data_IF_818918349237
#
_entry.id   IF_818918349237
#
_cell.length_a   1.000
_cell.length_b   1.000
_cell.length_c   1.000
_cell.angle_alpha   90.00
_cell.angle_beta   90.00
_cell.angle_gamma   90.00
#
_symmetry.space_group_name_H-M   'P 1'
#
loop_
_entity.id
_entity.type
_entity.pdbx_description
1 polymer ?
#
# COMPACT_ATOMS: atom_id res chain seq x y z
N UNK A 1 25.36 -17.64 35.93
CA UNK A 1 25.93 -17.31 34.90
C UNK A 1 26.32 -15.73 34.69
N UNK A 2 26.96 -14.97 33.96
CA UNK A 2 27.43 -13.40 34.08
C UNK A 2 27.04 -13.69 32.45
N UNK A 3 26.11 -13.38 31.86
CA UNK A 3 25.56 -13.11 30.60
C UNK A 3 26.10 -12.06 30.02
N UNK A 4 26.87 -12.17 28.95
CA UNK A 4 27.68 -11.13 28.88
C UNK A 4 26.69 -10.00 28.21
N UNK A 5 27.41 -8.57 28.08
CA UNK A 5 26.87 -7.23 27.72
C UNK A 5 25.86 -7.63 26.03
N UNK A 6 26.35 -8.39 25.16
CA UNK A 6 26.73 -9.03 23.87
C UNK A 6 24.77 -9.78 24.21
N UNK A 7 24.78 -10.28 24.87
CA UNK A 7 23.35 -11.26 24.81
C UNK A 7 22.20 -10.38 25.19
N UNK A 8 21.95 -9.36 25.68
CA UNK A 8 21.49 -7.69 25.97
C UNK A 8 21.46 -7.05 24.48
N UNK A 9 22.20 -7.19 23.92
CA UNK A 9 22.20 -6.34 22.90
C UNK A 9 21.42 -6.80 22.12
N UNK A 10 21.33 -8.19 21.78
CA UNK A 10 21.29 -9.18 20.48
C UNK A 10 19.86 -9.46 21.18
N UNK A 11 18.97 -9.69 22.46
CA UNK A 11 17.72 -9.52 22.27
C UNK A 11 16.78 -8.44 22.60
N UNK A 12 18.06 -7.28 22.62
CA UNK A 12 17.24 -5.68 22.22
C UNK A 12 17.19 -5.25 20.85
N UNK A 13 17.94 -5.66 20.06
CA UNK A 13 17.66 -5.57 18.74
C UNK A 13 17.20 -6.44 17.70
N UNK A 14 16.90 -7.69 18.07
CA UNK A 14 16.45 -8.55 17.39
C UNK A 14 14.53 -8.51 18.11
N UNK A 15 14.14 -7.85 19.41
CA UNK A 15 12.76 -7.44 19.68
C UNK A 15 12.54 -5.73 19.46
N UNK A 16 13.48 -5.10 18.73
CA UNK A 16 13.13 -4.36 18.21
C UNK A 16 12.49 -3.91 16.66
N UNK A 17 13.42 -5.18 16.02
CA UNK A 17 13.10 -5.40 14.71
C UNK A 17 11.94 -6.30 14.26
N UNK A 18 11.70 -7.17 15.99
CA UNK A 18 10.29 -7.92 14.97
C UNK A 18 9.52 -7.66 15.63
N UNK A 19 9.35 -6.22 16.39
CA UNK A 19 7.94 -5.30 16.71
C UNK A 19 8.05 -4.18 15.43
N UNK A 20 9.06 -3.74 15.04
CA UNK A 20 8.48 -2.84 13.74
C UNK A 20 8.35 -3.78 12.52
N UNK A 21 8.63 -5.30 12.47
CA UNK A 21 7.96 -6.15 11.41
C UNK A 21 6.35 -6.51 11.78
N UNK A 22 6.27 -6.46 12.37
CA UNK A 22 4.97 -7.03 13.41
C UNK A 22 3.79 -5.77 13.18
N UNK A 23 4.48 -4.95 13.49
CA UNK A 23 3.38 -3.25 13.56
C UNK A 23 3.50 -2.58 11.89
N UNK A 24 4.07 -3.21 11.02
CA UNK A 24 4.34 -2.60 9.65
C UNK A 24 3.24 -3.94 9.22
N UNK A 25 3.20 -4.72 9.29
CA UNK A 25 2.76 -6.30 8.67
C UNK A 25 1.15 -6.05 9.44
N UNK A 26 0.76 -5.53 10.84
CA UNK A 26 -0.83 -5.67 11.32
C UNK A 26 -1.00 -4.08 10.09
N UNK A 27 -0.06 -3.52 10.28
CA UNK A 27 -0.89 -1.80 9.62
C UNK A 27 -1.04 -1.91 8.57
N UNK A 28 -0.03 -3.11 7.56
CA UNK A 28 -0.38 -3.47 6.23
C UNK A 28 -1.74 -4.13 5.96
N UNK A 29 -2.26 -4.82 6.80
CA UNK A 29 -3.41 -6.16 6.84
C UNK A 29 -4.76 -5.40 7.00
N UNK A 30 -4.79 -4.35 7.96
CA UNK A 30 -5.52 -3.55 8.31
C UNK A 30 -5.88 -2.65 7.26
N UNK A 31 -4.88 -1.58 6.69
CA UNK A 31 -5.43 -0.73 5.64
C UNK A 31 -5.64 -1.57 4.69
N UNK A 32 -5.29 -2.86 3.99
CA UNK A 32 -5.92 -4.15 3.09
C UNK A 32 -7.59 -4.08 3.53
N UNK A 33 -7.72 -4.55 4.52
CA UNK A 33 -8.82 -4.79 4.95
C UNK A 33 -9.83 -3.80 5.44
N UNK A 34 -9.47 -2.65 5.56
CA UNK A 34 -10.17 -1.46 6.13
C UNK A 34 -10.85 -0.66 4.86
N UNK A 35 -9.88 -0.80 3.66
CA UNK A 35 -10.22 -0.02 2.47
C UNK A 35 -11.48 -0.28 1.76
N UNK A 36 -12.44 -1.94 0.98
CA UNK A 36 -13.04 -2.24 0.71
C UNK A 36 -14.05 -1.92 1.90
N UNK A 37 -14.05 -2.42 3.21
CA UNK A 37 -15.19 -2.43 4.28
C UNK A 37 -15.75 -0.70 4.35
N UNK A 38 -14.99 0.06 4.15
CA UNK A 38 -15.11 1.48 4.59
C UNK A 38 -15.44 2.20 3.04
N UNK A 39 -14.96 1.51 1.24
CA UNK A 39 -15.21 2.17 0.23
C UNK A 39 -15.41 1.02 -0.45
N UNK A 40 -16.70 0.47 -0.43
CA UNK A 40 -17.48 -0.68 -1.49
C UNK A 40 -17.15 -0.56 -2.74
N UNK A 41 -16.71 0.55 -3.37
CA UNK A 41 -16.52 0.87 -4.31
C UNK A 41 -14.79 0.34 -5.13
N UNK A 42 -14.31 0.47 -4.13
CA UNK A 42 -12.74 0.86 -4.08
C UNK A 42 -11.75 -0.70 -4.19
N UNK A 43 -12.37 -1.97 -3.52
CA UNK A 43 -12.58 -3.25 -4.12
C UNK A 43 -11.81 -3.31 -5.31
N UNK A 44 -12.94 -3.32 -5.96
CA UNK A 44 -12.91 -3.43 -7.61
C UNK A 44 -12.44 -2.75 -8.34
N UNK A 45 -11.26 -1.96 -7.91
CA UNK A 45 -10.61 -0.92 -8.53
C UNK A 45 -9.36 -1.11 -8.03
N UNK A 46 -9.07 -1.93 -6.91
CA UNK A 46 -7.17 -2.33 -7.11
C UNK A 46 -7.01 -3.15 -7.44
N UNK A 47 -6.20 -3.03 -8.64
CA UNK A 47 -5.14 -3.89 -9.45
C UNK A 47 -5.38 -3.85 -10.96
N UNK A 48 -6.11 -2.80 -11.34
CA UNK A 48 -5.71 -2.44 -12.94
C UNK A 48 -4.59 -1.40 -13.24
N UNK A 49 -3.69 -2.27 -13.76
CA UNK A 49 -2.86 -1.35 -14.52
C UNK A 49 -3.16 -0.99 -15.65
N UNK A 50 -2.84 -0.18 -16.44
CA UNK A 50 -3.83 0.37 -17.72
C UNK A 50 -3.52 -0.63 -18.89
N UNK A 51 -4.48 -1.26 -19.53
CA UNK A 51 -4.25 -2.18 -20.52
C UNK A 51 -3.48 -2.58 -21.60
N UNK A 52 -3.33 -3.50 -22.12
CA UNK A 52 -1.86 -3.17 -22.98
C UNK A 52 -2.82 -2.60 -24.45
N UNK A 53 -2.37 -1.41 -25.07
CA UNK A 53 -3.11 -0.45 -26.09
C UNK A 53 -3.25 -1.16 -27.71
N UNK A 54 -4.60 -1.32 -27.95
CA UNK A 54 -4.25 -1.43 -29.47
C UNK A 54 -3.62 -0.77 -30.60
N UNK A 55 -2.27 -0.93 -30.97
CA UNK A 55 -1.86 -0.10 -32.22
C UNK A 55 -2.09 -0.89 -33.48
N UNK A 56 -2.50 0.05 -34.51
CA UNK A 56 -2.38 -0.10 -35.68
C UNK A 56 -1.19 0.55 -36.44
N UNK A 57 -0.65 0.24 -37.40
CA UNK A 57 0.41 0.17 -38.12
C UNK A 57 0.01 1.98 -39.08
N UNK A 58 -0.39 2.59 -38.59
CA UNK A 58 -0.40 3.82 -39.11
C UNK A 58 0.60 4.97 -39.91
N UNK A 59 0.25 5.33 -40.42
CA UNK A 59 1.25 6.62 -41.31
C UNK A 59 0.84 7.84 -39.94
N UNK A 60 -0.49 8.34 -39.53
CA UNK A 60 -0.50 9.48 -38.70
C UNK A 60 -1.17 9.16 -37.78
N UNK A 61 -0.74 8.95 -36.44
CA UNK A 61 -1.09 8.37 -35.40
C UNK A 61 -2.64 8.53 -34.64
N UNK A 62 -2.64 10.04 -35.26
CA UNK A 62 -3.93 10.93 -34.15
C UNK A 62 -5.46 10.70 -35.44
N UNK A 63 -5.18 9.70 -36.48
CA UNK A 63 -6.74 9.33 -37.08
C UNK A 63 -7.11 8.32 -37.30
N UNK A 64 -8.51 8.62 -36.78
CA UNK A 64 -9.16 7.16 -36.77
C UNK A 64 -9.18 6.74 -37.99
N UNK A 65 -9.19 5.15 -38.57
CA UNK A 65 -9.49 4.59 -39.35
C UNK A 65 -11.10 4.62 -40.02
N UNK A 66 -11.47 5.20 -41.00
CA UNK A 66 -13.18 4.63 -41.57
C UNK A 66 -12.63 4.03 -42.69
N UNK A 67 -13.96 3.01 -42.45
CA UNK A 67 -13.73 1.73 -43.36
C UNK A 67 -15.14 1.83 -44.06
N UNK A 68 -15.27 2.64 -44.84
CA UNK A 68 -16.83 3.53 -45.69
C UNK A 68 -17.33 2.34 -46.78
N UNK A 69 -16.21 2.06 -47.66
CA UNK A 69 -16.00 1.33 -48.81
C UNK A 69 -15.47 -0.18 -49.43
N UNK A 70 -13.92 -0.14 -48.43
CA UNK A 70 -13.41 -0.92 -48.43
C UNK A 70 -12.31 -1.18 -47.43
N UNK A 71 -11.65 -2.22 -46.82
CA UNK A 71 -10.39 -2.46 -45.64
C UNK A 71 -9.44 -1.85 -45.90
N UNK A 72 -9.01 -0.95 -45.18
CA UNK A 72 -7.75 -0.51 -45.39
C UNK A 72 -6.82 -0.62 -44.23
N UNK A 73 -6.81 -1.55 -43.77
CA UNK A 73 -6.47 -2.47 -42.53
C UNK A 73 -5.11 -3.20 -43.39
N UNK A 74 -3.75 -3.58 -43.21
CA UNK A 74 -3.06 -4.44 -43.93
C UNK A 74 -3.30 -5.85 -42.98
N UNK A 75 -2.69 -6.72 -43.55
CA UNK A 75 -2.79 -8.06 -43.17
C UNK A 75 -1.56 -8.27 -41.70
N UNK A 76 -0.77 -7.07 -41.47
CA UNK A 76 0.66 -6.78 -40.62
C UNK A 76 -0.47 -6.11 -39.49
N UNK A 77 -1.81 -5.50 -39.71
CA UNK A 77 -2.56 -4.91 -38.49
C UNK A 77 -3.88 -5.92 -37.94
N UNK A 78 -4.06 -7.03 -38.79
CA UNK A 78 -4.65 -8.00 -38.58
C UNK A 78 -3.90 -8.97 -37.50
N UNK A 79 -2.76 -9.09 -37.91
CA UNK A 79 -1.72 -9.92 -36.98
C UNK A 79 -1.46 -9.27 -35.71
N UNK A 80 -1.16 -8.27 -35.29
CA UNK A 80 -1.32 -7.06 -34.20
C UNK A 80 -2.10 -6.93 -33.25
N UNK A 81 -3.44 -7.32 -33.78
CA UNK A 81 -4.87 -7.40 -33.67
C UNK A 81 -4.76 -8.72 -32.34
N UNK A 82 -4.72 -9.69 -33.44
CA UNK A 82 -4.23 -10.99 -32.58
C UNK A 82 -3.46 -11.44 -31.82
N UNK A 83 -1.95 -10.86 -31.64
CA UNK A 83 -1.57 -10.33 -30.65
C UNK A 83 -1.84 -9.84 -29.26
N UNK A 84 -2.43 -8.93 -29.90
CA UNK A 84 -3.14 -7.75 -28.56
C UNK A 84 -4.35 -8.58 -27.93
N UNK A 85 -4.85 -9.25 -28.48
CA UNK A 85 -5.90 -10.31 -27.91
C UNK A 85 -5.53 -11.18 -27.08
N UNK A 86 -4.52 -11.67 -27.32
CA UNK A 86 -3.58 -12.73 -26.29
C UNK A 86 -2.76 -12.03 -25.36
N UNK A 87 -2.89 -10.82 -25.55
CA UNK A 87 -1.89 -9.46 -24.37
C UNK A 87 -2.69 -9.26 -23.45
N UNK A 88 -4.08 -8.54 -23.95
CA UNK A 88 -5.43 -8.38 -23.54
C UNK A 88 -5.72 -9.42 -22.75
N UNK A 89 -6.52 -10.39 -22.85
CA UNK A 89 -6.44 -11.77 -21.83
C UNK A 89 -5.38 -11.99 -20.74
N UNK A 90 -4.04 -12.18 -21.73
CA UNK A 90 -3.02 -12.41 -20.24
C UNK A 90 -3.19 -10.92 -19.27
N UNK A 91 -2.88 -9.89 -19.59
CA UNK A 91 -3.27 -9.19 -18.70
C UNK A 91 -4.64 -8.68 -17.69
N UNK A 92 -5.70 -9.40 -18.15
CA UNK A 92 -6.76 -9.66 -17.43
C UNK A 92 -6.89 -10.69 -16.38
N UNK A 93 -6.45 -11.57 -16.52
CA UNK A 93 -5.81 -12.46 -16.18
C UNK A 93 -4.83 -12.00 -14.72
N UNK A 94 -3.74 -11.88 -15.16
CA UNK A 94 -2.94 -11.12 -14.31
C UNK A 94 -3.77 -9.60 -13.44
N UNK A 95 -4.01 -8.98 -13.43
CA UNK A 95 -5.21 -8.16 -13.29
C UNK A 95 -6.25 -8.81 -12.15
N UNK A 96 -6.81 -9.85 -12.42
CA UNK A 96 -7.64 -10.80 -11.66
C UNK A 96 -6.97 -11.17 -10.31
N UNK A 97 -5.63 -11.51 -10.41
CA UNK A 97 -4.59 -12.53 -9.99
C UNK A 97 -3.60 -11.17 -9.19
N UNK A 98 -4.56 -10.53 -8.43
CA UNK A 98 -3.68 -8.59 -7.94
C UNK A 98 -2.78 -8.93 -6.78
N UNK A 99 -1.93 -7.66 -7.13
CA UNK A 99 -1.15 -7.26 -6.82
C UNK A 99 -1.13 -7.29 -4.79
N UNK A 100 -1.89 -7.08 -4.53
CA UNK A 100 -2.29 -6.93 -3.40
C UNK A 100 -2.85 -8.50 -2.53
N UNK A 101 -2.89 -9.59 -3.47
CA UNK A 101 -2.79 -10.92 -2.33
C UNK A 101 -1.59 -11.16 -1.86
N UNK A 102 -0.33 -11.03 -3.08
CA UNK A 102 0.86 -11.47 -3.03
C UNK A 102 1.44 -10.24 -1.60
N UNK A 103 1.14 -8.84 -1.47
CA UNK A 103 1.44 -8.18 -0.74
C UNK A 103 0.82 -8.70 1.07
N UNK A 104 -0.20 -8.76 0.84
CA UNK A 104 -1.16 -8.94 1.98
C UNK A 104 -0.80 -11.01 2.32
N UNK A 105 -0.41 -11.54 1.35
CA UNK A 105 0.51 -12.88 1.86
C UNK A 105 1.40 -12.76 2.55
N UNK A 106 2.77 -11.36 2.00
CA UNK A 106 4.00 -11.66 2.19
C UNK A 106 3.51 -10.83 3.82
N UNK A 107 2.69 -9.33 3.74
CA UNK A 107 2.57 -9.06 5.11
C UNK A 107 1.58 -10.16 6.25
N UNK A 108 1.28 -10.99 6.09
CA UNK A 108 0.56 -12.18 6.93
C UNK A 108 1.68 -13.22 7.04
N UNK A 109 2.62 -13.67 6.01
CA UNK A 109 3.62 -14.31 6.89
C UNK A 109 4.70 -13.84 7.86
N UNK A 110 4.62 -12.42 7.24
CA UNK A 110 5.42 -11.39 8.08
C UNK A 110 4.96 -11.53 9.77
N UNK A 111 3.83 -10.80 9.90
CA UNK A 111 2.83 -11.13 10.61
C UNK A 111 3.09 -12.22 11.63
N UNK A 112 2.82 -13.64 11.21
CA UNK A 112 2.84 -15.15 11.80
C UNK A 112 3.92 -14.93 12.33
N UNK A 113 5.02 -14.98 11.26
CA UNK A 113 6.58 -15.61 12.14
C UNK A 113 7.01 -14.29 12.79
N UNK A 114 6.31 -12.90 13.06
CA UNK A 114 7.30 -11.80 13.70
C UNK A 114 6.55 -11.94 15.09
N UNK A 115 5.14 -12.10 14.94
CA UNK A 115 4.53 -12.43 16.25
C UNK A 115 4.96 -13.21 17.31
N UNK A 116 5.40 -14.53 17.19
CA UNK A 116 5.79 -15.25 17.98
C UNK A 116 7.08 -14.85 18.53
N UNK A 117 7.86 -14.54 17.56
CA UNK A 117 9.24 -14.44 18.02
C UNK A 117 9.47 -13.34 19.02
N UNK A 118 8.77 -11.91 18.25
CA UNK A 118 8.40 -10.83 19.38
C UNK A 118 8.35 -11.33 20.50
N UNK A 119 7.13 -11.62 20.86
CA UNK A 119 6.46 -12.37 22.03
C UNK A 119 7.64 -12.99 23.34
N UNK A 120 8.14 -13.84 22.11
CA UNK A 120 9.59 -14.66 23.18
C UNK A 120 11.00 -14.03 23.24
N UNK A 121 11.31 -12.86 22.30
CA UNK A 121 12.04 -11.91 22.94
C UNK A 121 12.29 -11.34 23.89
N UNK A 122 11.20 -10.39 23.74
CA UNK A 122 10.07 -9.47 24.44
C UNK A 122 10.09 -10.16 26.06
N UNK A 123 9.67 -11.24 26.28
CA UNK A 123 9.36 -11.81 27.52
C UNK A 123 11.02 -12.40 28.03
N UNK A 124 11.59 -12.74 27.42
CA UNK A 124 13.01 -13.23 28.08
C UNK A 124 14.01 -11.54 28.61
N UNK A 125 13.44 -10.28 27.50
CA UNK A 125 14.24 -9.25 27.87
C UNK A 125 13.35 -8.63 28.90
N UNK A 126 12.34 -9.10 28.91
CA UNK A 126 11.58 -8.29 30.43
C UNK A 126 11.87 -9.47 31.79
N UNK A 127 11.83 -10.36 31.62
CA UNK A 127 12.16 -11.17 32.87
C UNK A 127 13.57 -11.16 32.85
N UNK A 128 14.71 -10.82 32.32
CA UNK A 128 15.71 -10.42 32.81
C UNK A 128 16.32 -8.75 33.18
N UNK A 129 15.35 -7.90 32.69
CA UNK A 129 15.10 -7.05 33.20
C UNK A 129 14.60 -6.56 34.80
N UNK A 130 13.57 -7.28 35.03
CA UNK A 130 12.89 -7.75 36.12
C UNK A 130 14.00 -8.09 37.48
N UNK A 131 14.79 -8.89 36.89
CA UNK A 131 15.52 -10.11 37.95
C UNK A 131 17.11 -8.93 37.92
N UNK A 132 16.82 -8.29 36.75
CA UNK A 132 17.85 -6.92 37.00
C UNK A 132 17.92 -5.73 37.76
N UNK A 133 16.81 -5.54 38.03
CA UNK A 133 15.95 -4.33 38.72
C UNK A 133 17.25 -3.63 39.45
N UNK A 134 17.50 -4.44 40.44
CA UNK A 134 18.57 -4.00 41.58
C UNK A 134 20.27 -3.75 41.14
N UNK A 135 20.18 -3.46 39.99
CA UNK A 135 21.43 -3.43 39.29
C UNK A 135 21.58 -2.29 38.68
N UNK A 136 21.89 -0.88 38.27
CA UNK A 136 22.01 0.32 37.58
C UNK A 136 22.06 -0.05 36.09
N UNK A 137 23.64 -0.72 35.82
CA UNK A 137 24.35 -1.26 34.74
C UNK A 137 23.57 -1.87 33.84
N UNK A 138 22.58 -2.76 34.28
CA UNK A 138 21.60 -3.87 33.22
C UNK A 138 20.33 -2.83 33.27
N UNK A 139 20.44 -1.81 33.84
CA UNK A 139 18.97 -1.45 33.73
C UNK A 139 18.95 -0.22 32.82
N UNK A 140 20.39 0.56 32.84
CA UNK A 140 19.99 1.45 31.77
C UNK A 140 20.38 0.64 29.87
N UNK A 141 20.52 -0.37 29.77
CA UNK A 141 20.08 -0.99 28.83
C UNK A 141 18.63 -0.94 28.07
N UNK A 142 17.98 -1.44 29.26
CA UNK A 142 16.48 -1.94 28.85
C UNK A 142 16.00 -0.58 28.80
N UNK A 143 16.48 0.42 30.12
CA UNK A 143 15.59 1.70 29.84
C UNK A 143 15.70 2.03 28.38
N UNK A 144 17.36 2.15 27.39
CA UNK A 144 16.92 2.19 26.37
C UNK A 144 16.44 1.79 25.30
N UNK A 145 15.81 0.86 25.68
CA UNK A 145 15.25 -0.12 24.37
C UNK A 145 13.27 0.58 24.93
N UNK A 146 13.14 0.69 26.09
CA UNK A 146 11.84 1.53 25.87
C UNK A 146 11.90 2.67 25.68
N UNK A 147 12.82 3.26 25.81
CA UNK A 147 12.52 4.56 25.12
C UNK A 147 13.27 4.94 23.63
N UNK A 148 13.33 3.60 23.12
CA UNK A 148 13.66 4.20 21.60
C UNK A 148 12.37 3.49 21.20
N UNK A 149 11.73 2.59 21.43
CA UNK A 149 10.85 1.87 20.81
C UNK A 149 9.56 2.93 21.30
N UNK A 150 9.01 3.41 22.45
CA UNK A 150 8.30 4.52 22.93
C UNK A 150 8.29 6.06 21.54
N UNK A 151 9.88 6.11 21.61
CA UNK A 151 10.14 7.00 20.96
C UNK A 151 9.76 7.27 19.47
N UNK A 152 10.53 6.38 18.71
CA UNK A 152 10.34 5.56 17.63
C UNK A 152 8.25 5.54 16.95
N UNK A 153 7.64 4.82 18.22
CA UNK A 153 6.24 4.60 17.97
C UNK A 153 6.19 6.13 17.94
N UNK A 154 5.66 6.95 18.95
CA UNK A 154 5.41 8.27 18.71
C UNK A 154 5.79 8.97 17.74
N UNK A 155 7.23 9.26 17.32
CA UNK A 155 7.72 9.47 15.74
C UNK A 155 6.20 9.07 14.52
N UNK A 156 6.60 7.79 14.37
CA UNK A 156 5.49 7.37 13.41
C UNK A 156 4.16 7.69 13.40
N UNK A 157 3.26 7.82 14.92
CA UNK A 157 2.15 7.83 15.13
C UNK A 157 1.43 9.16 14.72
N UNK A 158 2.41 10.54 15.10
CA UNK A 158 2.41 11.67 14.86
C UNK A 158 2.43 11.74 13.62
N UNK A 159 3.11 11.38 12.42
CA UNK A 159 3.29 11.18 11.20
C UNK A 159 2.24 11.13 10.39
N UNK A 160 1.51 9.69 11.01
CA UNK A 160 0.40 9.04 10.37
C UNK A 160 -1.08 10.07 10.77
N UNK A 161 -0.69 10.87 11.95
CA UNK A 161 -2.03 11.88 12.47
C UNK A 161 -1.97 12.82 11.71
N UNK A 162 -0.52 13.59 11.23
CA UNK A 162 -0.53 14.56 10.65
C UNK A 162 -1.11 14.61 8.82
N UNK A 163 -0.74 13.30 8.39
CA UNK A 163 -1.10 12.87 6.94
C UNK A 163 -2.50 12.95 6.98
N UNK A 164 -3.53 11.78 8.37
CA UNK A 164 -4.96 12.00 8.33
C UNK A 164 -5.45 13.05 8.30
N UNK A 165 -5.22 14.35 9.13
CA UNK A 165 -5.36 15.40 9.74
C UNK A 165 -4.93 16.26 7.96
N UNK A 166 -4.25 16.31 7.48
CA UNK A 166 -3.88 16.85 6.00
C UNK A 166 -4.69 16.13 5.01
N UNK A 167 -5.14 14.86 4.78
CA UNK A 167 -6.60 14.06 3.94
C UNK A 167 -7.67 14.31 4.25
N UNK A 168 -8.09 14.54 5.67
CA UNK A 168 -9.00 15.14 6.28
C UNK A 168 -9.22 16.84 5.68
N UNK A 169 -8.96 17.53 5.66
CA UNK A 169 -8.18 19.23 5.47
C UNK A 169 -8.63 18.96 4.42
N UNK A 170 -8.04 18.14 3.27
CA UNK A 170 -8.09 18.40 2.07
C UNK A 170 -9.38 17.95 1.05
N UNK A 171 -9.85 16.75 1.86
CA UNK A 171 -11.07 15.78 1.49
C UNK A 171 -12.63 16.74 2.11
N UNK A 172 -12.45 17.23 3.03
CA UNK A 172 -13.77 17.54 3.86
C UNK A 172 -13.94 19.56 3.64
N UNK A 173 -13.08 20.03 4.13
CA UNK A 173 -12.62 21.11 4.66
C UNK A 173 -12.08 22.58 3.24
N UNK A 174 -11.32 21.75 2.60
CA UNK A 174 -10.83 22.58 1.12
C UNK A 174 -10.63 21.44 0.33
N UNK A 175 -12.02 21.45 -0.02
CA UNK A 175 -12.33 20.43 -1.42
C UNK A 175 -11.96 20.86 -2.72
N UNK A 176 -11.26 22.00 -3.03
CA UNK A 176 -10.82 22.91 -4.30
C UNK A 176 -9.23 22.28 -4.24
N UNK A 177 -8.50 22.04 -3.09
CA UNK A 177 -7.17 21.36 -2.60
C UNK A 177 -7.23 20.01 -3.51
N UNK A 178 -8.18 19.18 -3.28
CA UNK A 178 -8.40 17.73 -3.83
C UNK A 178 -8.64 17.93 -5.23
N UNK A 179 -9.07 19.01 -5.90
CA UNK A 179 -9.17 18.81 -7.54
C UNK A 179 -7.67 19.30 -8.30
N UNK A 180 -6.40 20.25 -7.58
CA UNK A 180 -5.58 20.23 -8.13
C UNK A 180 -4.55 19.28 -7.90
N UNK A 181 -4.36 18.46 -7.11
CA UNK A 181 -3.81 16.95 -7.42
C UNK A 181 -4.10 16.22 -8.89
N UNK A 182 -5.18 16.55 -9.23
CA UNK A 182 -5.66 16.37 -11.05
C UNK A 182 -4.76 16.65 -11.72
N UNK A 183 -3.99 17.99 -11.46
CA UNK A 183 -3.79 18.45 -12.82
C UNK A 183 -2.02 18.10 -13.53
N UNK A 184 -1.42 17.21 -13.04
CA UNK A 184 -0.41 16.81 -13.29
C UNK A 184 -0.20 15.57 -13.85
N UNK A 185 -1.58 14.29 -14.11
CA UNK A 185 -1.61 13.80 -15.12
C UNK A 185 -1.52 15.08 -16.34
N UNK A 186 -0.65 15.06 -17.44
CA UNK A 186 -0.62 15.27 -18.29
C UNK A 186 -2.00 14.70 -19.03
N UNK A 187 -2.75 15.46 -19.89
CA UNK A 187 -3.80 14.87 -20.53
C UNK A 187 -3.43 13.94 -21.44
N UNK A 188 -3.13 12.32 -21.22
CA UNK A 188 -3.16 11.18 -21.55
C UNK A 188 -4.33 11.35 -22.79
N UNK A 189 -3.94 11.44 -23.96
CA UNK A 189 -4.85 11.94 -25.24
C UNK A 189 -5.95 10.55 -25.08
N UNK A 190 -6.63 10.67 -24.18
CA UNK A 190 -7.84 9.33 -24.37
C UNK A 190 -8.20 8.95 -25.64
N UNK A 191 -8.15 10.03 -25.98
CA UNK A 191 -8.98 9.92 -27.95
C UNK A 191 -7.66 9.24 -28.62
N UNK A 192 -6.41 9.17 -28.37
CA UNK A 192 -5.56 8.63 -29.10
C UNK A 192 -5.37 7.01 -28.82
N UNK A 193 -5.25 6.56 -27.33
CA UNK A 193 -5.00 5.01 -27.13
C UNK A 193 -6.64 4.42 -27.53
N UNK A 194 -7.48 5.23 -27.62
CA UNK A 194 -8.90 4.40 -27.38
C UNK A 194 -9.06 4.59 -29.59
N UNK A 195 -8.09 5.51 -30.11
CA UNK A 195 -8.92 5.27 -31.60
C UNK A 195 -8.62 4.05 -32.06
N UNK A 196 -7.93 3.39 -31.91
CA UNK A 196 -7.94 1.74 -32.85
C UNK A 196 -8.40 1.01 -32.25
N UNK A 197 -9.22 1.08 -31.38
CA UNK A 197 -10.18 0.45 -31.00
C UNK A 197 -11.31 0.43 -31.06
N UNK A 198 -11.64 1.86 -31.32
CA UNK A 198 -12.70 2.09 -32.22
C UNK A 198 -12.67 2.32 -33.72
N UNK A 199 -11.21 2.37 -34.27
CA UNK A 199 -11.15 1.79 -35.57
C UNK A 199 -11.94 0.20 -36.16
N UNK A 200 -11.33 -0.92 -35.33
CA UNK A 200 -11.30 -2.06 -34.94
C UNK A 200 -13.06 -1.87 -35.26
N UNK A 201 -13.54 -1.40 -34.21
CA UNK A 201 -14.76 -1.57 -34.17
C UNK A 201 -15.87 -1.23 -35.27
N UNK A 202 -15.67 -0.24 -36.07
CA UNK A 202 -16.12 0.69 -37.26
C UNK A 202 -15.99 -0.19 -38.08
N UNK A 203 -15.07 -0.72 -38.02
CA UNK A 203 -14.44 -1.55 -39.26
C UNK A 203 -14.68 -3.00 -39.46
N UNK A 204 -15.20 -3.38 -38.44
CA UNK A 204 -15.51 -4.75 -38.35
C UNK A 204 -15.95 -5.53 -39.60
N UNK A 205 -17.24 -5.18 -40.13
CA UNK A 205 -17.94 -5.66 -41.32
C UNK A 205 -16.88 -5.80 -42.57
N UNK A 206 -16.43 -4.90 -42.92
CA UNK A 206 -15.30 -4.66 -44.39
C UNK A 206 -14.06 -5.20 -43.66
N UNK A 207 -13.35 -5.43 -43.15
CA UNK A 207 -12.41 -5.66 -42.74
C UNK A 207 -12.47 -7.42 -42.06
N UNK A 208 -13.71 -7.98 -42.64
CA UNK A 208 -13.69 -9.26 -41.48
C UNK A 208 -13.47 -9.72 -40.11
N UNK A 209 -13.49 -8.72 -39.23
CA UNK A 209 -13.02 -9.17 -37.43
C UNK A 209 -14.63 -9.84 -36.96
N UNK A 210 -14.15 -10.59 -36.71
CA UNK A 210 -14.87 -11.75 -35.75
C UNK A 210 -15.58 -10.98 -34.76
N UNK A 211 -17.24 -10.78 -34.37
CA UNK A 211 -17.89 -10.24 -33.33
C UNK A 211 -17.42 -10.35 -32.05
N UNK A 212 -16.48 -11.59 -31.73
CA UNK A 212 -15.63 -12.06 -30.74
C UNK A 212 -14.17 -10.96 -30.44
N UNK A 213 -13.76 -10.69 -31.54
CA UNK A 213 -12.94 -9.33 -31.41
C UNK A 213 -13.13 -8.02 -30.97
N UNK A 214 -14.42 -7.54 -31.94
CA UNK A 214 -15.10 -6.28 -31.70
C UNK A 214 -16.02 -6.12 -30.15
N UNK A 215 -16.30 -6.85 -29.55
CA UNK A 215 -16.79 -7.51 -27.92
C UNK A 215 -15.93 -7.32 -26.98
N UNK A 216 -14.43 -7.63 -27.26
CA UNK A 216 -13.34 -7.70 -26.36
C UNK A 216 -12.70 -6.09 -26.56
N UNK A 217 -13.04 -5.81 -27.94
CA UNK A 217 -12.95 -4.33 -28.33
C UNK A 217 -13.28 -2.95 -26.97
N UNK A 218 -14.34 -3.19 -27.28
CA UNK A 218 -15.36 -2.53 -26.40
C UNK A 218 -15.32 -3.08 -25.09
N UNK A 219 -15.00 -3.96 -24.44
CA UNK A 219 -14.69 -4.37 -23.06
C UNK A 219 -12.82 -4.06 -22.80
N UNK A 220 -12.28 -3.73 -23.80
CA UNK A 220 -11.00 -3.21 -23.31
C UNK A 220 -10.96 -1.62 -23.30
N UNK A 221 -12.22 -0.65 -23.94
CA UNK A 221 -12.13 0.58 -23.66
C UNK A 221 -12.85 0.58 -22.31
N UNK A 222 -13.91 -0.23 -22.20
CA UNK A 222 -14.47 0.17 -20.72
C UNK A 222 -13.44 -0.21 -19.23
N UNK A 223 -12.48 -0.91 -19.62
CA UNK A 223 -11.61 -1.34 -18.57
C UNK A 223 -10.55 0.13 -18.80
N UNK A 224 -9.79 0.53 -20.32
CA UNK A 224 -8.85 1.41 -19.92
C UNK A 224 -9.72 2.49 -19.71
N UNK A 225 -11.08 2.80 -19.53
CA UNK A 225 -11.85 4.26 -19.08
C UNK A 225 -11.46 4.28 -17.63
N UNK A 226 -11.90 3.05 -17.19
CA UNK A 226 -11.98 2.39 -15.54
C UNK A 226 -10.29 2.61 -15.03
N UNK A 227 -9.62 2.71 -15.89
CA UNK A 227 -7.85 2.80 -15.54
C UNK A 227 -7.77 3.79 -15.43
N UNK A 228 -7.97 4.95 -16.53
CA UNK A 228 -7.77 6.46 -16.37
C UNK A 228 -8.44 7.03 -15.31
N UNK A 229 -9.68 6.56 -14.83
CA UNK A 229 -11.08 7.22 -14.07
C UNK A 229 -10.24 7.10 -12.53
N UNK A 230 -9.53 6.21 -12.22
CA UNK A 230 -8.54 5.80 -11.14
C UNK A 230 -7.65 6.48 -10.76
N UNK A 231 -6.39 7.13 -11.63
CA UNK A 231 -5.82 8.25 -11.51
C UNK A 231 -6.22 9.49 -10.84
N UNK A 232 -7.44 9.75 -11.07
CA UNK A 232 -7.50 11.25 -10.61
C UNK A 232 -8.69 10.86 -9.45
N UNK A 233 -9.08 9.90 -8.39
CA UNK A 233 -10.32 9.90 -8.08
C UNK A 233 -10.22 8.76 -6.48
N UNK A 234 -8.82 7.83 -6.42
CA UNK A 234 -8.66 6.81 -5.28
C UNK A 234 -7.82 7.51 -4.29
N UNK A 235 -6.82 8.47 -4.74
CA UNK A 235 -5.46 8.66 -4.19
C UNK A 235 -6.09 9.06 -2.82
N UNK A 236 -6.93 9.91 -2.25
CA UNK A 236 -7.45 10.30 -0.72
C UNK A 236 -8.21 8.70 0.09
N UNK A 237 -8.89 8.30 -1.00
CA UNK A 237 -9.48 7.07 0.06
C UNK A 237 -8.09 6.37 0.73
N UNK A 238 -7.28 5.98 -0.10
CA UNK A 238 -6.00 5.11 -0.09
C UNK A 238 -4.93 5.38 1.33
N UNK A 239 -5.06 6.92 0.61
CA UNK A 239 -3.75 7.38 1.81
C UNK A 239 -5.26 7.65 3.42
N UNK A 240 -6.00 7.64 3.38
CA UNK A 240 -7.60 7.62 4.59
C UNK A 240 -7.04 6.28 5.51
N UNK A 241 -7.82 5.40 4.29
CA UNK A 241 -7.17 3.89 4.63
C UNK A 241 -5.97 3.49 5.29
N UNK A 242 -4.72 4.00 4.75
CA UNK A 242 -3.30 3.67 5.34
C UNK A 242 -3.74 4.30 6.90
N UNK A 243 -3.30 5.70 6.74
CA UNK A 243 -3.30 6.84 7.74
C UNK A 243 -4.26 6.33 9.41
N UNK A 244 -5.65 5.94 8.98
CA UNK A 244 -6.17 5.19 9.91
C UNK A 244 -5.34 3.74 10.72
N UNK A 245 -5.08 3.03 9.58
CA UNK A 245 -4.48 2.05 10.01
C UNK A 245 -3.14 1.91 10.87
N UNK A 246 -2.54 3.31 10.19
CA UNK A 246 -1.08 3.62 10.89
C UNK A 246 -1.40 4.50 12.40
N UNK A 247 -1.73 5.05 12.15
CA UNK A 247 -2.82 5.05 13.90
C UNK A 247 -2.75 4.73 14.47
N UNK A 248 -4.32 3.54 14.21
CA UNK A 248 -5.10 2.43 15.43
C UNK A 248 -3.65 1.37 15.30
N UNK A 249 -2.79 1.13 14.66
CA UNK A 249 -1.45 0.21 15.43
C UNK A 249 -0.32 0.99 16.11
N UNK A 250 -0.03 1.88 15.71
CA UNK A 250 1.45 2.90 16.32
C UNK A 250 0.85 3.82 17.61
N UNK A 251 -0.48 3.78 17.72
CA UNK A 251 -0.93 4.53 19.36
C UNK A 251 -0.81 3.28 20.36
N UNK A 252 -1.48 2.63 20.30
CA UNK A 252 -1.49 1.45 21.35
C UNK A 252 -0.12 1.44 21.83
N UNK A 253 0.83 0.82 21.05
CA UNK A 253 2.04 0.33 20.88
C UNK A 253 2.88 1.47 21.82
N UNK A 254 2.40 2.97 21.31
CA UNK A 254 3.10 3.82 22.27
C UNK A 254 2.45 4.14 23.69
N UNK A 255 1.60 4.12 23.54
CA UNK A 255 1.20 3.91 24.97
C UNK A 255 1.37 3.25 25.80
N UNK A 256 1.49 1.92 24.96
CA UNK A 256 1.87 0.88 26.10
C UNK A 256 3.34 0.81 26.29
N UNK A 257 4.43 1.11 25.85
CA UNK A 257 5.68 1.50 26.26
C UNK A 257 6.21 2.51 26.66
N UNK A 258 5.08 3.82 26.65
CA UNK A 258 5.30 5.01 27.45
C UNK A 258 4.46 4.55 28.97
N UNK A 259 3.51 4.24 28.98
CA UNK A 259 3.30 3.99 30.64
C UNK A 259 4.32 2.91 31.37
N UNK A 260 4.97 2.41 30.69
CA UNK A 260 5.92 1.44 31.20
C UNK A 260 7.22 2.60 31.56
N UNK A 261 7.82 3.31 30.77
CA UNK A 261 8.97 5.20 30.86
C UNK A 261 8.66 5.42 32.35
N UNK A 262 7.17 5.62 32.31
CA UNK A 262 6.53 6.43 33.06
C UNK A 262 6.38 5.82 34.74
N UNK A 263 6.50 4.36 34.47
CA UNK A 263 6.19 3.64 36.10
C UNK A 263 7.46 3.45 36.72
N UNK A 264 8.46 3.38 35.61
CA UNK A 264 10.05 3.35 36.01
C UNK A 264 10.69 4.51 36.42
N UNK A 265 10.22 5.27 35.70
CA UNK A 265 10.94 6.84 36.06
C UNK A 265 10.57 7.26 37.58
N UNK A 266 9.37 7.39 37.90
CA UNK A 266 8.64 7.28 39.31
C UNK A 266 9.23 6.55 40.54
N UNK A 267 9.71 5.47 40.08
CA UNK A 267 10.18 4.15 41.16
C UNK A 267 11.88 4.93 41.55
N UNK A 268 12.30 5.18 40.29
CA UNK A 268 14.17 5.97 40.07
C UNK A 268 13.87 6.80 40.90
N UNK A 269 12.65 7.71 40.91
CA UNK A 269 12.78 8.84 41.91
C UNK A 269 12.46 8.98 43.19
N UNK A 270 11.94 8.02 43.34
CA UNK A 270 11.52 7.63 44.81
C UNK A 270 12.54 6.82 45.51
N UNK A 271 13.54 5.93 45.12
CA UNK A 271 14.48 5.56 46.03
C UNK A 271 14.79 6.07 45.66
N UNK A 272 15.55 7.25 44.99
CA UNK A 272 16.74 8.59 45.49
C UNK A 272 16.01 9.28 46.12
N UNK A 273 15.12 9.41 46.40
CA UNK A 273 14.57 10.15 47.57
C UNK A 273 14.38 9.50 48.77
N UNK A 274 14.78 8.54 49.00
CA UNK A 274 14.99 7.35 50.45
C UNK A 274 16.64 7.39 50.68
N UNK A 275 17.26 7.44 49.60
CA UNK A 275 18.80 7.35 49.88
C UNK A 275 19.04 8.58 50.00
N UNK A 276 18.74 9.72 50.15
CA UNK A 276 18.80 10.71 50.98
C UNK A 276 18.32 11.05 52.17
N UNK A 277 17.14 10.77 52.24
CA UNK A 277 16.87 11.08 54.06
C UNK A 277 17.54 10.06 55.05
#
# INVERSE_FOLDING_TARGET
MRTSFVYHIYFTIVTLITLTMMVASFGYILFIGLDPAVFVRSADERGYNVPPALFFSKTDPITTISCTDSCPLRDSDKLMVSEWEQNYAQWKEQSRVTYDARSLVNAISFFIVSTPLFFLHYRILRREYLASRDNENATGIFSVYFYIASLGTLVVSIVFAAMFINTVLRTWVITDANVQDKGYSSPIMVSTETQDADSLISCAAQCGFTDEQVALAQEWKLDYQRSIARTTQTSWKVEFSRNIAGIVVTLPVFLYHWVFVRRESKKSKEKKSEDNN
#
